data_IF_308731330634
#
_entry.id   IF_308731330634
#
_cell.length_a   1.000
_cell.length_b   1.000
_cell.length_c   1.000
_cell.angle_alpha   90.00
_cell.angle_beta   90.00
_cell.angle_gamma   90.00
#
_symmetry.space_group_name_H-M   'P 1'
#
loop_
_entity.id
_entity.type
_entity.pdbx_description
1 polymer ?
#
# COMPACT_ATOMS: atom_id res chain seq x y z
N UNK A 1 7.32 -10.33 -57.97
CA UNK A 1 7.06 -9.77 -57.02
C UNK A 1 6.90 -10.42 -55.82
N UNK A 2 8.21 -9.53 -55.05
CA UNK A 2 8.12 -11.13 -53.37
C UNK A 2 7.53 -10.37 -52.67
N UNK A 3 6.36 -10.78 -52.01
CA UNK A 3 5.92 -10.49 -50.98
C UNK A 3 6.68 -10.70 -49.35
N UNK A 4 6.90 -10.42 -49.01
CA UNK A 4 7.76 -9.93 -47.76
C UNK A 4 6.77 -10.70 -46.71
N UNK A 5 7.05 -11.59 -46.40
CA UNK A 5 6.30 -11.84 -44.91
C UNK A 5 7.14 -11.83 -43.91
N UNK A 6 6.93 -10.36 -43.20
CA UNK A 6 7.72 -9.87 -41.89
C UNK A 6 7.04 -10.73 -40.96
N UNK A 7 8.01 -11.84 -40.53
CA UNK A 7 7.89 -12.72 -39.66
C UNK A 7 8.48 -11.68 -37.95
N UNK A 8 7.39 -11.08 -37.59
CA UNK A 8 7.64 -10.26 -36.41
C UNK A 8 8.22 -11.29 -35.21
N UNK A 9 9.56 -11.12 -35.27
CA UNK A 9 10.01 -12.45 -34.24
C UNK A 9 9.60 -11.69 -32.86
N UNK A 10 8.63 -12.15 -32.02
CA UNK A 10 8.52 -12.40 -30.39
C UNK A 10 8.71 -12.79 -30.11
N UNK A 11 10.43 -11.88 -29.56
CA UNK A 11 11.32 -12.23 -28.48
C UNK A 11 10.48 -12.02 -27.35
N UNK A 12 10.41 -13.34 -26.80
CA UNK A 12 10.16 -13.18 -25.62
C UNK A 12 10.44 -12.23 -24.32
N UNK A 13 9.80 -11.52 -23.92
CA UNK A 13 9.67 -11.20 -22.93
C UNK A 13 10.14 -11.48 -21.66
N UNK A 14 11.54 -12.04 -21.44
CA UNK A 14 12.31 -12.74 -20.22
C UNK A 14 11.09 -12.58 -19.03
N UNK A 15 10.87 -13.11 -18.71
CA UNK A 15 10.15 -13.14 -17.31
C UNK A 15 10.54 -12.83 -16.16
N UNK A 16 10.71 -11.43 -15.75
CA UNK A 16 11.27 -10.82 -14.47
C UNK A 16 10.66 -10.95 -13.46
N UNK A 17 11.53 -12.54 -13.16
CA UNK A 17 11.27 -12.39 -12.04
C UNK A 17 12.28 -11.62 -10.94
N UNK A 18 11.56 -11.47 -9.77
CA UNK A 18 12.53 -10.48 -8.76
C UNK A 18 13.94 -11.21 -8.59
N UNK A 19 14.66 -10.58 -8.87
CA UNK A 19 16.23 -11.19 -8.62
C UNK A 19 16.90 -12.18 -7.46
N UNK A 20 16.92 -12.93 -7.01
CA UNK A 20 16.78 -13.43 -5.51
C UNK A 20 18.06 -13.03 -5.17
N UNK A 21 18.92 -12.21 -5.26
CA UNK A 21 20.12 -11.27 -5.17
C UNK A 21 19.22 -10.22 -4.56
N UNK A 22 18.53 -9.18 -4.58
CA UNK A 22 17.59 -8.26 -4.72
C UNK A 22 16.93 -8.73 -3.13
N UNK A 23 16.14 -9.94 -3.24
CA UNK A 23 15.40 -10.14 -1.68
C UNK A 23 16.79 -10.06 -0.80
N UNK A 24 17.54 -11.02 -0.96
CA UNK A 24 18.99 -11.11 -0.22
C UNK A 24 19.00 -10.14 0.29
N UNK A 25 19.47 -8.92 -0.59
CA UNK A 25 19.89 -7.58 -0.27
C UNK A 25 18.90 -6.99 0.37
N UNK A 26 17.38 -6.97 0.26
CA UNK A 26 17.00 -6.38 1.40
C UNK A 26 16.91 -6.69 2.55
N UNK A 27 16.80 -8.30 2.59
CA UNK A 27 16.85 -9.05 4.00
C UNK A 27 18.14 -8.69 4.92
N UNK A 28 19.08 -8.78 4.22
CA UNK A 28 20.15 -8.04 5.40
C UNK A 28 20.63 -6.56 5.70
N UNK A 29 19.97 -5.76 4.47
CA UNK A 29 19.67 -4.52 5.29
C UNK A 29 18.61 -4.15 6.56
N UNK A 30 17.73 -5.19 6.12
CA UNK A 30 16.80 -4.84 7.23
C UNK A 30 17.30 -5.41 8.34
N UNK A 31 17.73 -6.21 8.57
CA UNK A 31 18.24 -7.08 9.61
C UNK A 31 19.47 -6.07 10.30
N UNK A 32 20.22 -5.53 9.20
CA UNK A 32 20.97 -4.54 9.60
C UNK A 32 20.91 -3.48 10.24
N UNK A 33 19.83 -2.85 9.87
CA UNK A 33 18.98 -1.70 10.96
C UNK A 33 18.20 -2.06 11.69
N UNK A 34 17.37 -2.77 11.89
CA UNK A 34 17.20 -3.88 13.27
C UNK A 34 18.01 -3.82 14.14
N UNK A 35 19.64 -4.78 13.81
CA UNK A 35 20.49 -4.58 14.74
C UNK A 35 21.19 -3.24 15.45
N UNK A 36 21.48 -2.35 14.00
CA UNK A 36 22.26 -1.33 14.75
C UNK A 36 20.61 -0.68 16.13
N UNK A 37 19.69 -0.44 15.24
CA UNK A 37 18.91 0.27 16.36
C UNK A 37 18.48 -0.60 17.56
N UNK A 38 18.85 -1.51 17.76
CA UNK A 38 18.94 -2.54 19.09
C UNK A 38 19.54 -2.09 19.87
N UNK A 39 21.27 -2.08 19.05
CA UNK A 39 22.38 -1.59 19.81
C UNK A 39 22.58 -0.06 19.88
N UNK A 40 22.09 1.22 19.73
CA UNK A 40 21.84 2.40 19.57
C UNK A 40 20.71 2.20 21.06
N UNK A 41 20.08 1.96 20.83
CA UNK A 41 18.91 1.75 22.20
C UNK A 41 19.31 1.06 23.52
N UNK A 42 20.62 0.05 22.87
CA UNK A 42 20.89 -0.39 24.32
C UNK A 42 22.17 0.77 24.71
N UNK A 43 22.71 1.28 24.07
CA UNK A 43 23.72 2.41 24.45
C UNK A 43 22.77 3.77 24.96
N UNK A 44 22.05 4.22 24.61
CA UNK A 44 21.38 5.52 25.00
C UNK A 44 20.63 4.75 26.40
N UNK A 45 20.09 3.33 26.96
CA UNK A 45 19.79 2.65 28.25
C UNK A 45 20.97 3.29 28.90
N UNK A 46 22.26 3.18 28.42
CA UNK A 46 23.66 3.09 29.43
C UNK A 46 23.84 4.17 29.70
N UNK A 47 23.43 5.22 28.76
CA UNK A 47 24.16 6.88 28.50
C UNK A 47 23.14 7.54 29.59
N UNK A 48 21.81 7.93 28.88
CA UNK A 48 20.92 8.37 29.50
C UNK A 48 19.80 7.54 30.25
N UNK A 49 19.92 7.55 31.50
CA UNK A 49 19.19 7.11 32.53
C UNK A 49 18.23 7.33 32.51
N UNK A 50 17.95 8.57 31.94
CA UNK A 50 16.06 9.58 32.02
C UNK A 50 15.51 9.56 31.05
N UNK A 51 16.25 8.45 29.81
CA UNK A 51 15.00 8.01 28.95
C UNK A 51 15.58 6.10 29.33
N UNK A 52 14.52 5.76 29.70
CA UNK A 52 14.02 4.72 29.77
C UNK A 52 13.63 4.16 28.31
N UNK A 53 14.74 3.15 27.30
CA UNK A 53 14.02 2.91 26.25
C UNK A 53 12.55 1.70 26.80
N UNK A 54 11.65 2.35 25.81
CA UNK A 54 10.42 1.31 26.45
C UNK A 54 10.81 -0.20 25.44
N UNK A 55 11.50 -0.60 25.58
CA UNK A 55 11.58 -2.38 24.92
C UNK A 55 10.81 -3.03 23.97
N UNK A 56 9.29 -2.63 24.45
CA UNK A 56 8.32 -2.80 23.39
C UNK A 56 7.68 -2.54 22.49
N UNK A 57 8.17 -0.72 22.62
CA UNK A 57 8.06 -0.05 21.60
C UNK A 57 9.18 -0.31 20.42
N UNK A 58 9.99 -0.38 20.87
CA UNK A 58 11.51 -0.97 19.71
C UNK A 58 10.58 -2.04 18.39
N UNK A 59 10.05 -3.39 19.18
CA UNK A 59 9.36 -4.61 19.25
C UNK A 59 8.16 -4.18 18.22
N UNK A 60 7.36 -3.32 19.02
CA UNK A 60 6.11 -3.14 17.71
C UNK A 60 6.38 -2.18 16.26
N UNK A 61 7.65 -1.16 16.23
CA UNK A 61 8.31 -0.71 15.42
C UNK A 61 8.72 -1.74 14.03
N UNK A 62 9.68 -2.27 15.17
CA UNK A 62 10.40 -3.54 14.09
C UNK A 62 9.40 -4.18 13.42
N UNK A 63 8.11 -5.01 14.30
CA UNK A 63 7.26 -5.77 13.65
C UNK A 63 6.91 -4.99 12.75
N UNK A 64 6.27 -3.74 12.58
CA UNK A 64 5.61 -3.04 11.33
C UNK A 64 6.65 -2.78 10.62
N UNK A 65 7.78 -2.36 10.16
CA UNK A 65 8.81 -1.95 9.44
C UNK A 65 9.07 -3.65 8.67
N UNK A 66 9.01 -4.36 9.52
CA UNK A 66 9.09 -6.37 8.64
C UNK A 66 8.20 -6.37 7.87
N UNK A 67 6.53 -6.15 8.38
CA UNK A 67 5.40 -6.66 7.64
C UNK A 67 5.62 -5.96 6.27
N UNK A 68 5.96 -4.42 6.46
CA UNK A 68 6.23 -3.70 5.02
C UNK A 68 7.32 -4.79 4.31
N UNK A 69 8.37 -4.90 4.96
CA UNK A 69 9.59 -5.34 4.14
C UNK A 69 9.12 -6.99 3.33
N UNK A 70 8.56 -7.75 4.19
CA UNK A 70 8.14 -9.66 3.89
C UNK A 70 6.75 -9.31 3.19
N UNK A 71 5.90 -8.34 3.13
CA UNK A 71 5.02 -8.44 2.17
C UNK A 71 5.37 -7.54 0.87
N UNK A 72 6.20 -7.07 1.38
CA UNK A 72 7.20 -6.04 -0.59
C UNK A 72 7.30 -7.17 -0.66
N UNK A 73 8.67 -7.72 -0.30
CA UNK A 73 8.86 -9.10 -0.98
C UNK A 73 8.19 -9.98 -1.72
N UNK A 74 7.14 -10.05 -1.09
CA UNK A 74 6.46 -11.30 -1.52
C UNK A 74 5.53 -10.52 -2.58
N UNK A 75 5.20 -9.53 -2.27
CA UNK A 75 4.49 -8.15 -3.49
C UNK A 75 5.05 -8.25 -5.20
N UNK A 76 6.61 -7.98 -4.75
CA UNK A 76 7.12 -7.54 -5.89
C UNK A 76 7.53 -9.10 -6.68
N UNK A 77 7.47 -10.25 -5.96
CA UNK A 77 7.56 -11.75 -6.26
C UNK A 77 6.41 -11.96 -7.71
N UNK A 78 5.14 -11.38 -6.79
CA UNK A 78 4.12 -11.66 -7.55
C UNK A 78 3.70 -11.10 -8.69
N UNK A 79 3.62 -9.40 -8.61
CA UNK A 79 3.46 -8.59 -9.62
C UNK A 79 4.42 -7.56 -9.83
N UNK A 80 5.82 -8.21 -10.43
CA UNK A 80 7.01 -7.47 -10.62
C UNK A 80 6.84 -5.99 -11.77
N UNK A 81 5.50 -5.97 -12.14
CA UNK A 81 5.09 -5.03 -12.77
C UNK A 81 4.49 -3.84 -12.25
N UNK A 82 4.15 -3.68 -11.10
CA UNK A 82 2.76 -3.09 -10.46
C UNK A 82 3.84 -1.85 -9.91
N UNK A 83 5.35 -2.48 -9.18
CA UNK A 83 6.08 -1.57 -8.64
C UNK A 83 5.73 -0.98 -7.19
N UNK A 84 4.34 -1.65 -6.76
CA UNK A 84 3.70 -1.60 -4.85
C UNK A 84 4.68 -2.64 -4.60
N UNK A 85 5.18 -3.51 -4.78
CA UNK A 85 6.50 -4.19 -3.66
C UNK A 85 7.12 -3.21 -3.44
N UNK A 86 8.29 -2.75 -4.35
CA UNK A 86 9.44 -2.18 -4.35
C UNK A 86 9.13 -0.94 -3.17
N UNK A 87 7.81 -0.09 -3.20
CA UNK A 87 7.59 0.78 -2.52
C UNK A 87 7.28 0.06 -1.29
N UNK A 88 6.74 -0.48 -1.41
CA UNK A 88 6.38 -1.55 0.20
C UNK A 88 7.46 -1.71 1.03
N UNK A 89 8.93 -2.39 0.39
CA UNK A 89 9.82 -2.81 0.73
C UNK A 89 10.79 -1.17 1.28
N UNK A 90 10.57 -0.09 0.83
CA UNK A 90 11.23 1.34 0.83
C UNK A 90 10.85 1.44 1.88
N UNK A 91 8.91 1.47 2.19
CA UNK A 91 7.96 1.99 3.45
C UNK A 91 8.83 1.38 4.67
N UNK A 92 9.28 0.06 4.53
CA UNK A 92 9.84 -0.92 5.76
C UNK A 92 11.12 -0.58 6.26
N UNK A 93 12.09 -0.03 5.00
CA UNK A 93 13.32 0.28 5.14
C UNK A 93 13.35 1.67 5.88
N UNK A 94 12.49 2.54 5.55
CA UNK A 94 12.29 3.67 6.33
C UNK A 94 12.18 3.68 7.59
N UNK A 95 11.22 2.95 8.07
CA UNK A 95 10.70 2.34 9.04
C UNK A 95 11.64 2.08 9.89
N UNK A 96 12.13 0.94 9.71
CA UNK A 96 13.26 0.51 10.46
C UNK A 96 14.55 1.58 10.70
N UNK A 97 14.98 2.07 9.87
CA UNK A 97 15.73 3.46 9.53
C UNK A 97 16.04 4.37 10.58
N UNK A 98 14.35 4.91 10.43
CA UNK A 98 14.19 5.84 11.98
C UNK A 98 14.66 5.34 12.93
N UNK A 99 14.62 4.67 13.75
CA UNK A 99 14.77 3.98 14.55
C UNK A 99 16.30 3.98 14.56
N UNK A 100 17.06 3.88 14.20
CA UNK A 100 18.95 4.10 14.06
C UNK A 100 19.03 5.50 14.06
N UNK A 101 18.17 6.68 14.03
CA UNK A 101 18.37 8.19 14.05
C UNK A 101 18.40 8.68 15.35
N UNK A 102 17.67 7.99 16.56
CA UNK A 102 17.15 8.55 17.74
C UNK A 102 17.98 8.90 18.53
N UNK A 103 19.40 9.07 18.32
CA UNK A 103 20.34 10.34 18.79
C UNK A 103 19.88 11.25 18.44
N UNK A 104 20.02 12.23 19.58
CA UNK A 104 20.00 13.82 19.91
C UNK A 104 20.08 14.18 18.20
N UNK A 105 22.13 14.21 18.03
CA UNK A 105 21.92 14.98 16.91
C UNK A 105 21.20 14.70 15.07
N UNK A 106 20.76 13.58 15.35
CA UNK A 106 20.04 12.62 14.36
C UNK A 106 18.87 12.95 14.56
N UNK A 107 18.01 13.09 15.80
CA UNK A 107 16.75 12.95 15.98
C UNK A 107 15.81 13.44 14.95
N UNK A 108 16.13 15.03 14.01
CA UNK A 108 15.27 15.55 12.98
C UNK A 108 15.19 14.42 11.97
N UNK A 109 15.79 13.96 12.03
CA UNK A 109 15.79 12.52 10.58
C UNK A 109 14.62 11.62 10.94
N UNK A 110 14.43 11.33 12.25
CA UNK A 110 13.44 10.78 12.15
C UNK A 110 12.14 10.80 12.06
N UNK A 111 11.56 12.13 12.08
CA UNK A 111 10.61 12.66 11.81
C UNK A 111 10.19 12.76 10.13
N UNK A 112 11.67 13.17 9.44
CA UNK A 112 11.78 13.25 8.03
C UNK A 112 11.37 12.03 7.10
N UNK A 113 12.06 10.68 7.73
CA UNK A 113 11.75 9.52 7.43
C UNK A 113 10.08 8.87 7.32
N UNK A 114 9.82 9.09 8.45
CA UNK A 114 8.38 8.91 9.06
C UNK A 114 7.96 9.20 7.92
N UNK A 115 7.31 10.70 7.92
CA UNK A 115 6.41 11.00 7.27
C UNK A 115 7.07 10.70 5.73
N UNK A 116 8.10 10.51 5.31
CA UNK A 116 8.36 10.03 3.95
C UNK A 116 7.73 8.85 3.92
N UNK A 117 8.04 7.85 4.42
CA UNK A 117 7.24 6.61 4.75
C UNK A 117 5.61 6.73 4.44
N UNK A 118 5.10 7.46 5.23
CA UNK A 118 3.67 7.87 5.20
C UNK A 118 3.24 8.62 3.77
N UNK A 119 3.94 9.34 3.52
CA UNK A 119 3.99 9.72 1.69
C UNK A 119 3.88 8.31 0.90
N UNK A 120 4.60 7.72 1.19
CA UNK A 120 4.61 6.76 0.20
C UNK A 120 3.92 6.07 0.11
N UNK A 121 2.98 6.04 1.49
CA UNK A 121 2.10 4.52 2.12
C UNK A 121 0.94 5.62 0.96
N UNK A 122 0.69 6.95 1.00
CA UNK A 122 -0.42 7.55 0.68
C UNK A 122 -0.15 7.31 -1.11
N UNK A 123 0.73 7.57 -1.47
CA UNK A 123 1.27 6.61 -2.53
C UNK A 123 1.01 5.44 -3.00
N UNK A 124 1.11 4.25 -2.83
CA UNK A 124 0.77 2.62 -2.70
C UNK A 124 -0.86 2.85 -3.07
N UNK A 125 -1.51 3.73 -1.76
CA UNK A 125 -3.14 4.10 -2.05
C UNK A 125 -3.39 4.69 -3.21
N UNK A 126 -2.83 5.27 -3.65
CA UNK A 126 -3.81 5.95 -4.90
C UNK A 126 -3.20 5.30 -6.30
N UNK A 127 -2.42 4.73 -5.75
CA UNK A 127 -1.79 3.60 -7.10
C UNK A 127 -2.30 2.39 -7.23
N UNK A 128 -2.88 1.79 -6.32
CA UNK A 128 -3.29 0.61 -6.02
C UNK A 128 -4.54 0.22 -6.65
N UNK A 129 -4.89 -0.65 -7.56
CA UNK A 129 -4.10 -1.99 -7.69
C UNK A 129 -2.95 -1.73 -9.23
N UNK A 130 -3.03 -0.82 -9.78
CA UNK A 130 -1.94 -0.81 -11.17
C UNK A 130 -0.65 -0.50 -10.55
N UNK A 131 -0.28 0.33 -9.21
CA UNK A 131 0.60 0.62 -9.09
C UNK A 131 1.21 1.54 -10.16
N UNK A 132 0.73 2.40 -10.67
CA UNK A 132 1.28 3.70 -11.65
C UNK A 132 0.25 5.12 -11.69
N UNK A 133 1.51 5.98 -11.04
CA UNK A 133 0.48 7.41 -11.56
C UNK A 133 0.38 7.92 -12.69
N UNK A 134 -0.92 8.70 -12.53
CA UNK A 134 -1.52 9.07 -14.41
C UNK A 134 -1.42 10.59 -13.90
N UNK A 135 -1.11 11.26 -15.34
CA UNK A 135 -1.49 12.74 -15.48
C UNK A 135 -1.13 13.40 -14.45
N UNK A 136 -2.47 14.10 -13.33
CA UNK A 136 -2.66 14.67 -12.22
C UNK A 136 -2.02 14.26 -10.56
N UNK A 137 -1.99 12.51 -10.26
CA UNK A 137 -1.71 12.11 -9.67
C UNK A 137 -0.34 12.01 -9.38
N UNK A 138 0.89 11.91 -10.54
CA UNK A 138 2.40 12.36 -10.52
C UNK A 138 2.64 13.94 -9.89
N UNK A 139 1.14 14.86 -10.41
CA UNK A 139 1.83 16.02 -9.97
C UNK A 139 1.76 16.05 -8.65
N UNK A 140 0.46 15.48 -8.05
CA UNK A 140 0.12 15.75 -6.82
C UNK A 140 1.75 14.87 -5.74
N UNK A 141 1.62 13.62 -6.00
CA UNK A 141 2.59 13.25 -5.43
C UNK A 141 4.15 13.65 -5.26
N UNK A 142 4.46 14.59 -6.65
CA UNK A 142 5.49 15.39 -6.39
C UNK A 142 5.63 16.82 -5.42
N UNK A 143 4.42 17.30 -5.06
CA UNK A 143 4.01 18.07 -4.34
C UNK A 143 3.73 18.12 -2.76
N UNK A 144 3.10 16.38 -2.53
CA UNK A 144 3.48 15.89 -1.75
C UNK A 144 4.55 15.76 -0.88
N UNK A 145 5.50 15.33 -1.40
CA UNK A 145 6.94 14.37 -1.56
C UNK A 145 7.81 16.21 -0.91
N UNK A 146 7.73 17.47 -1.90
CA UNK A 146 7.99 18.79 -1.53
C UNK A 146 7.67 19.13 -0.72
N UNK A 147 6.31 19.31 -0.45
CA UNK A 147 5.84 19.46 1.08
C UNK A 147 6.28 19.30 2.38
N UNK A 148 6.79 17.40 2.46
CA UNK A 148 7.09 16.82 2.97
C UNK A 148 8.64 17.60 3.52
N UNK A 149 9.43 17.45 2.94
CA UNK A 149 11.08 18.14 2.67
C UNK A 149 11.07 19.50 3.30
N UNK A 150 10.22 20.40 2.24
CA UNK A 150 10.41 21.77 2.51
C UNK A 150 9.92 21.68 3.91
N UNK A 151 8.60 21.32 4.16
CA UNK A 151 8.23 21.90 5.87
C UNK A 151 9.08 21.22 7.02
N UNK A 152 10.13 19.97 6.84
CA UNK A 152 11.02 19.75 7.57
C UNK A 152 12.28 20.53 7.80
N UNK A 153 12.51 21.21 6.25
CA UNK A 153 13.48 21.91 6.29
C UNK A 153 13.19 23.46 7.16
N UNK A 154 12.26 23.73 6.80
CA UNK A 154 11.53 25.05 7.51
C UNK A 154 11.43 24.75 9.08
N UNK A 155 10.59 23.56 9.40
CA UNK A 155 10.57 23.09 11.01
C UNK A 155 12.01 23.28 11.73
N UNK A 156 12.92 22.37 11.19
CA UNK A 156 14.30 21.94 11.92
C UNK A 156 14.83 23.15 12.53
N UNK A 157 15.28 23.68 11.61
CA UNK A 157 16.30 25.17 12.12
C UNK A 157 15.37 26.30 13.66
N UNK A 158 14.63 25.77 13.99
CA UNK A 158 13.77 26.69 14.69
C UNK A 158 13.18 25.78 15.85
N UNK A 159 13.68 24.17 16.10
CA UNK A 159 13.15 23.34 17.15
C UNK A 159 14.34 22.93 17.96
N UNK A 160 14.85 23.30 19.20
CA UNK A 160 16.07 22.81 19.94
C UNK A 160 16.03 20.99 19.61
N UNK A 161 14.97 20.75 20.88
CA UNK A 161 14.93 19.34 21.43
C UNK A 161 13.84 18.52 20.68
N UNK A 162 13.44 18.52 19.40
CA UNK A 162 12.13 17.67 18.74
C UNK A 162 11.74 17.03 19.89
N UNK A 163 10.95 17.87 21.12
CA UNK A 163 10.42 17.28 21.94
C UNK A 163 10.87 15.28 22.30
N UNK A 164 12.41 14.71 22.06
CA UNK A 164 12.56 14.42 22.24
C UNK A 164 13.67 13.46 23.72
N UNK A 165 14.04 15.01 24.12
CA UNK A 165 14.78 14.97 25.46
C UNK A 165 15.40 15.89 25.66
N UNK A 166 15.20 15.95 26.73
CA UNK A 166 15.07 17.22 27.61
C UNK A 166 16.11 17.24 29.38
N UNK A 167 17.74 17.47 29.50
CA UNK A 167 18.22 18.57 28.64
C UNK A 167 19.38 17.67 27.59
N UNK A 168 19.10 18.13 26.59
CA UNK A 168 20.08 17.34 25.35
C UNK A 168 20.58 18.25 24.79
N UNK A 169 21.68 18.18 24.03
CA UNK A 169 22.40 18.92 23.33
C UNK A 169 21.35 19.02 22.00
N UNK A 170 21.76 20.24 21.31
CA UNK A 170 21.27 20.68 20.45
C UNK A 170 21.40 19.72 18.82
N UNK A 171 20.56 19.15 18.04
CA UNK A 171 20.63 18.99 16.74
C UNK A 171 21.62 19.15 15.71
N UNK A 172 22.02 19.06 14.87
CA UNK A 172 23.23 19.25 13.94
C UNK A 172 22.17 20.61 12.76
N UNK A 173 21.19 20.82 12.99
CA UNK A 173 20.22 21.19 12.14
C UNK A 173 19.92 22.98 13.08
N UNK A 174 19.97 22.73 14.03
CA UNK A 174 19.56 23.60 15.32
C UNK A 174 20.05 25.20 14.73
N UNK A 175 19.23 26.29 14.48
CA UNK A 175 19.80 27.61 14.68
C UNK A 175 19.27 28.11 15.90
N UNK A 176 18.37 28.51 15.96
CA UNK A 176 17.33 29.04 17.02
C UNK A 176 16.46 28.41 17.56
N UNK A 177 15.82 28.60 19.03
CA UNK A 177 14.73 28.13 19.22
C UNK A 177 13.99 29.27 19.05
N UNK A 178 13.17 29.57 18.41
CA UNK A 178 11.92 30.24 17.70
C UNK A 178 10.27 29.75 18.00
N UNK A 179 9.52 29.76 19.06
CA UNK A 179 8.30 29.78 19.36
C UNK A 179 7.35 30.17 18.47
N UNK A 180 7.46 31.13 18.15
CA UNK A 180 6.56 31.76 16.84
C UNK A 180 6.22 31.25 15.73
N UNK A 181 7.60 30.92 14.96
CA UNK A 181 8.05 30.26 13.67
C UNK A 181 7.93 29.23 14.23
N UNK A 182 7.77 28.26 15.10
CA UNK A 182 7.56 26.95 14.79
C UNK A 182 6.39 26.96 14.61
N UNK A 183 5.53 27.50 15.80
CA UNK A 183 4.05 27.27 15.85
C UNK A 183 3.57 27.95 14.52
N UNK A 184 3.97 28.52 13.79
CA UNK A 184 2.81 29.10 12.19
C UNK A 184 3.77 27.93 11.47
N UNK A 185 4.68 27.58 11.48
CA UNK A 185 5.09 26.77 10.18
C UNK A 185 4.52 25.12 10.55
N UNK A 186 4.35 24.23 11.90
CA UNK A 186 4.31 23.33 12.29
C UNK A 186 2.17 23.63 12.10
N UNK A 187 1.88 24.23 12.30
CA UNK A 187 0.69 24.80 12.11
C UNK A 187 0.19 24.57 10.32
N UNK A 188 1.04 25.20 9.53
CA UNK A 188 1.13 25.16 7.76
C UNK A 188 1.60 23.79 7.60
N UNK A 189 2.33 23.21 8.26
CA UNK A 189 2.82 21.82 7.71
C UNK A 189 2.05 20.64 7.82
N UNK A 190 1.28 20.88 9.35
CA UNK A 190 0.27 20.06 9.72
C UNK A 190 -1.42 20.01 8.85
N UNK A 191 -1.92 21.60 8.58
CA UNK A 191 -2.79 21.98 7.63
C UNK A 191 -2.72 21.67 5.90
N UNK A 192 -1.33 21.45 5.38
CA UNK A 192 -0.92 20.81 4.32
C UNK A 192 -0.74 19.03 4.39
N UNK A 193 -0.52 18.61 5.31
CA UNK A 193 -0.34 16.94 5.51
C UNK A 193 -1.64 16.56 5.55
N UNK A 194 -2.83 17.22 6.34
CA UNK A 194 -4.11 17.08 6.56
C UNK A 194 -5.04 17.30 5.31
N UNK A 195 -4.66 18.42 4.48
CA UNK A 195 -4.73 18.17 3.01
C UNK A 195 -4.70 17.29 2.11
N UNK A 196 -3.41 16.95 2.04
CA UNK A 196 -3.00 16.29 0.97
C UNK A 196 -3.37 14.74 1.37
N UNK A 197 -3.84 14.00 2.62
CA UNK A 197 -4.47 13.08 3.42
C UNK A 197 -5.97 12.98 2.94
N UNK A 198 -6.55 14.24 3.02
CA UNK A 198 -8.21 13.97 3.05
C UNK A 198 -8.17 13.83 1.36
N UNK A 199 -7.39 14.59 0.27
CA UNK A 199 -7.22 14.66 -1.18
C UNK A 199 -7.20 12.81 -1.26
N UNK A 200 -6.24 12.26 -0.86
CA UNK A 200 -5.95 10.72 -0.93
C UNK A 200 -7.07 9.92 -0.44
N UNK A 201 -8.09 10.75 0.41
CA UNK A 201 -9.17 9.53 0.65
C UNK A 201 -10.46 9.84 -0.11
N UNK A 202 -10.34 11.22 -0.83
CA UNK A 202 -11.26 11.84 -1.88
C UNK A 202 -11.08 10.98 -3.04
N UNK A 203 -9.74 10.96 -3.55
CA UNK A 203 -9.73 9.92 -4.87
C UNK A 203 -9.81 8.29 -4.62
N UNK A 204 -9.99 7.77 -3.60
CA UNK A 204 -10.22 6.52 -3.16
C UNK A 204 -11.76 6.39 -3.39
N UNK A 205 -12.40 7.12 -2.23
CA UNK A 205 -14.00 7.16 -2.72
C UNK A 205 -14.40 7.39 -3.80
N UNK A 206 -13.88 8.32 -4.33
CA UNK A 206 -14.26 8.63 -6.18
C UNK A 206 -13.82 7.37 -6.87
N UNK A 207 -12.78 6.80 -6.76
CA UNK A 207 -12.55 5.25 -7.53
C UNK A 207 -13.28 4.67 -7.16
N UNK A 208 -13.85 4.53 -5.71
CA UNK A 208 -15.09 3.24 -5.45
C UNK A 208 -16.49 3.78 -5.61
N UNK A 209 -16.92 4.99 -5.86
CA UNK A 209 -17.97 5.15 -6.79
C UNK A 209 -18.16 5.00 -8.07
N UNK A 210 -17.06 4.78 -8.96
CA UNK A 210 -16.97 4.44 -10.14
C UNK A 210 -16.50 3.38 -10.81
N UNK A 211 -16.43 2.64 -9.67
CA UNK A 211 -15.86 1.04 -9.47
C UNK A 211 -17.26 -0.04 -9.68
N UNK A 212 -16.71 -1.18 -10.52
CA UNK A 212 -17.77 -1.79 -10.50
C UNK A 212 -18.12 -2.73 -9.40
N UNK A 213 -19.24 -3.70 -9.43
CA UNK A 213 -19.60 -4.45 -8.06
C UNK A 213 -17.93 -5.26 -7.29
N UNK A 214 -17.89 -5.62 -8.36
CA UNK A 214 -16.11 -6.69 -8.31
C UNK A 214 -15.03 -5.52 -7.64
N UNK A 215 -14.59 -4.48 -8.31
CA UNK A 215 -13.71 -3.65 -7.71
C UNK A 215 -13.58 -2.85 -6.65
N UNK A 216 -15.46 -2.82 -6.35
CA UNK A 216 -15.91 -2.04 -5.04
C UNK A 216 -15.41 -2.98 -3.88
N UNK A 217 -15.46 -3.89 -3.90
CA UNK A 217 -14.90 -4.93 -3.07
C UNK A 217 -13.65 -4.62 -2.46
N UNK A 218 -12.58 -4.87 -3.61
CA UNK A 218 -11.28 -4.93 -3.79
C UNK A 218 -10.94 -3.61 -3.11
N UNK A 219 -11.79 -2.62 -2.97
CA UNK A 219 -11.10 -1.15 -2.69
C UNK A 219 -11.54 -0.74 -1.25
N UNK A 220 -12.92 -1.79 -1.20
CA UNK A 220 -13.71 -1.60 0.06
C UNK A 220 -12.36 -2.26 1.36
N UNK A 221 -12.23 -3.46 1.32
CA UNK A 221 -10.77 -3.86 1.85
C UNK A 221 -9.93 -3.25 2.44
N UNK A 222 -9.32 -2.19 1.35
CA UNK A 222 -8.08 -1.33 1.13
C UNK A 222 -8.38 -0.19 2.19
N UNK A 223 -9.75 -0.32 2.14
CA UNK A 223 -10.09 1.63 2.52
C UNK A 223 -10.40 1.13 3.65
N UNK A 224 -11.06 0.07 4.47
CA UNK A 224 -11.10 -0.68 5.63
C UNK A 224 -9.35 -0.34 6.43
N UNK A 225 -8.61 -1.53 6.03
CA UNK A 225 -7.49 -1.29 6.71
C UNK A 225 -6.79 0.54 6.56
N UNK A 226 -7.11 1.18 5.83
CA UNK A 226 -6.88 2.47 5.62
C UNK A 226 -7.54 3.23 6.28
N UNK A 227 -8.32 3.18 6.94
CA UNK A 227 -9.32 4.25 8.01
C UNK A 227 -8.87 4.35 9.06
N UNK A 228 -8.43 3.05 10.27
CA UNK A 228 -7.67 3.33 11.21
C UNK A 228 -6.05 3.99 11.31
N UNK A 229 -5.51 3.82 9.74
CA UNK A 229 -4.21 4.40 9.84
C UNK A 229 -3.86 5.58 9.33
N UNK A 230 -5.33 6.05 8.60
CA UNK A 230 -5.73 7.62 8.76
C UNK A 230 -5.75 8.73 9.80
N UNK A 231 -6.20 7.52 10.84
CA UNK A 231 -7.32 8.43 12.31
C UNK A 231 -6.16 8.46 12.63
N UNK A 232 -5.26 7.27 13.42
CA UNK A 232 -3.90 7.32 13.83
C UNK A 232 -2.95 8.36 13.66
N UNK A 233 -2.46 8.63 12.38
CA UNK A 233 -1.13 8.62 11.54
C UNK A 233 -1.50 9.86 11.45
N UNK A 234 -2.85 10.80 11.01
CA UNK A 234 -2.95 11.92 10.42
C UNK A 234 -4.28 13.09 11.49
N UNK A 235 -4.95 12.61 11.43
CA UNK A 235 -6.26 12.64 12.32
C UNK A 235 -6.19 13.32 13.66
N UNK A 236 -5.95 12.36 14.13
CA UNK A 236 -5.03 12.43 15.97
C UNK A 236 -4.05 13.54 16.29
N UNK A 237 -3.19 13.32 15.10
CA UNK A 237 -1.83 14.38 15.39
C UNK A 237 -2.52 15.94 14.99
N UNK A 238 -3.04 15.69 14.11
CA UNK A 238 -3.53 16.83 13.57
C UNK A 238 -4.95 17.93 14.23
N UNK A 239 -5.37 16.78 15.38
CA UNK A 239 -6.65 17.33 16.10
C UNK A 239 -5.90 18.15 17.31
N UNK A 240 -4.75 17.32 17.43
CA UNK A 240 -3.54 17.73 18.64
C UNK A 240 -2.84 19.19 18.04
N UNK A 241 -2.43 19.27 17.33
CA UNK A 241 -1.62 20.24 17.19
C UNK A 241 -2.75 21.72 16.58
N UNK A 242 -3.82 21.28 15.74
CA UNK A 242 -4.73 22.43 15.18
C UNK A 242 -5.61 22.59 16.03
N UNK A 243 -5.85 21.79 16.97
CA UNK A 243 -7.50 22.35 17.76
C UNK A 243 -7.11 21.95 19.36
N UNK A 244 -5.93 21.83 19.54
CA UNK A 244 -5.26 21.81 21.31
C UNK A 244 -5.95 20.58 22.14
N UNK A 245 -6.27 19.75 21.19
CA UNK A 245 -7.40 18.40 21.80
C UNK A 245 -6.08 17.27 22.18
N UNK A 246 -6.11 17.43 23.46
CA UNK A 246 -5.85 16.23 24.48
C UNK A 246 -6.12 14.91 24.25
N UNK A 247 -5.86 14.41 23.20
CA UNK A 247 -6.56 12.90 23.29
C UNK A 247 -6.34 11.57 23.72
N UNK A 248 -4.97 11.30 23.15
CA UNK A 248 -4.31 10.32 23.54
C UNK A 248 -2.74 10.61 24.21
N UNK A 249 -2.60 9.87 24.82
CA UNK A 249 -0.39 9.68 25.52
C UNK A 249 -0.09 9.31 24.49
N UNK A 250 1.26 9.85 24.08
CA UNK A 250 1.71 9.81 23.00
C UNK A 250 2.48 8.25 22.75
N UNK A 251 2.42 7.42 24.49
CA UNK A 251 2.59 6.05 24.38
C UNK A 251 1.36 5.11 23.42
N UNK A 252 0.31 5.41 23.95
CA UNK A 252 -0.82 5.11 23.40
C UNK A 252 -1.35 5.28 21.75
N UNK A 253 -0.78 6.45 21.04
CA UNK A 253 -0.89 6.97 19.86
C UNK A 253 0.45 6.26 19.12
N UNK A 254 1.70 6.05 19.47
CA UNK A 254 3.38 5.12 19.07
C UNK A 254 2.22 3.58 18.74
N UNK A 255 1.67 3.02 19.96
CA UNK A 255 1.15 1.06 19.80
C UNK A 255 0.24 1.47 18.75
N UNK A 256 -0.76 2.32 18.83
CA UNK A 256 -1.96 2.17 17.54
C UNK A 256 -1.37 2.64 16.49
N UNK A 257 -0.62 3.68 16.15
CA UNK A 257 -0.28 3.86 14.68
C UNK A 257 0.37 2.80 14.17
N UNK A 258 1.48 2.02 14.89
CA UNK A 258 1.83 1.24 14.39
C UNK A 258 1.20 0.06 14.57
N UNK A 259 0.53 -0.38 15.64
CA UNK A 259 -0.35 -1.93 14.78
C UNK A 259 -1.87 -1.52 14.05
N UNK A 260 -2.41 -0.75 13.64
CA UNK A 260 -2.67 0.27 12.00
C UNK A 260 -1.76 -0.31 11.25
N UNK A 261 -0.58 0.51 10.88
CA UNK A 261 0.33 0.26 10.30
C UNK A 261 0.85 -1.00 9.83
N UNK A 262 0.59 -1.71 10.78
CA UNK A 262 0.77 -3.56 10.40
C UNK A 262 -0.38 -3.85 9.26
N UNK A 263 -1.29 -3.58 10.13
CA UNK A 263 -2.69 -4.11 8.73
C UNK A 263 -2.42 -4.07 7.19
N UNK A 264 -2.15 -2.64 7.39
CA UNK A 264 -2.15 -2.67 5.97
C UNK A 264 -0.85 -3.51 4.63
N UNK A 265 -0.20 -4.23 4.99
CA UNK A 265 1.25 -4.96 4.22
C UNK A 265 0.01 -6.30 4.11
N UNK A 266 -0.87 -6.64 5.21
CA UNK A 266 -1.52 -7.78 5.61
C UNK A 266 -2.79 -8.08 4.44
N UNK A 267 -3.39 -7.19 4.36
CA UNK A 267 -4.55 -6.86 3.76
C UNK A 267 -3.74 -6.70 2.18
N UNK A 268 -3.06 -5.57 1.98
CA UNK A 268 -2.21 -6.12 0.42
C UNK A 268 -1.69 -7.16 0.40
N UNK A 269 -1.42 -7.98 1.14
CA UNK A 269 -0.93 -9.52 0.70
C UNK A 269 -2.16 -10.39 0.62
N UNK A 270 -2.94 -10.26 1.28
CA UNK A 270 -4.63 -11.33 1.18
C UNK A 270 -4.91 -10.64 -0.02
N UNK A 271 -5.19 -9.57 -0.48
CA UNK A 271 -5.52 -8.98 -2.42
C UNK A 271 -4.66 -9.57 -3.27
N UNK A 272 -3.27 -9.76 -3.02
CA UNK A 272 -2.63 -10.16 -3.97
C UNK A 272 -2.76 -11.75 -4.14
N UNK A 273 -2.74 -12.29 -2.88
CA UNK A 273 -2.91 -13.77 -3.17
C UNK A 273 -4.47 -14.56 -3.32
N UNK A 274 -5.78 -13.70 -3.21
CA UNK A 274 -6.70 -13.65 -3.51
C UNK A 274 -7.19 -13.49 -5.13
N UNK A 275 -6.26 -12.51 -5.93
CA UNK A 275 -6.33 -12.16 -7.26
C UNK A 275 -5.09 -13.29 -8.06
N UNK A 276 -4.49 -13.85 -7.30
CA UNK A 276 -3.98 -15.00 -7.88
C UNK A 276 -4.59 -16.42 -8.03
N UNK A 277 -4.99 -17.09 -6.93
CA UNK A 277 -6.36 -18.12 -6.60
C UNK A 277 -7.46 -17.33 -7.87
N UNK A 278 -7.62 -16.53 -7.94
CA UNK A 278 -8.86 -16.29 -9.13
C UNK A 278 -8.05 -16.91 -10.72
N UNK A 279 -7.09 -16.08 -11.17
CA UNK A 279 -6.37 -16.10 -12.16
C UNK A 279 -6.03 -17.50 -12.33
N UNK A 280 -5.65 -18.48 -11.57
CA UNK A 280 -5.47 -19.73 -11.61
C UNK A 280 -6.70 -20.60 -11.57
N UNK A 281 -7.64 -20.29 -11.26
CA UNK A 281 -9.05 -20.93 -11.77
C UNK A 281 -9.46 -20.69 -13.16
N UNK A 282 -8.92 -19.76 -13.51
CA UNK A 282 -9.38 -18.97 -14.93
C UNK A 282 -8.86 -19.82 -15.92
N UNK A 283 -7.42 -20.00 -15.51
CA UNK A 283 -6.34 -21.22 -16.37
C UNK A 283 -6.22 -22.02 -16.22
N UNK A 284 -7.24 -22.76 -15.20
CA UNK A 284 -7.65 -24.23 -14.96
C UNK A 284 -8.79 -24.45 -16.04
N UNK A 285 -10.03 -23.52 -15.86
CA UNK A 285 -11.58 -23.10 -16.76
C UNK A 285 -10.57 -23.88 -18.41
N UNK A 286 -10.24 -22.58 -18.42
CA UNK A 286 -9.71 -22.65 -19.59
C UNK A 286 -9.03 -23.75 -20.25
N UNK A 287 -7.83 -24.58 -19.33
CA UNK A 287 -7.46 -25.52 -19.92
C UNK A 287 -8.26 -26.36 -19.60
N UNK A 288 -9.26 -27.10 -19.27
CA UNK A 288 -10.59 -27.90 -19.18
C UNK A 288 -11.34 -27.61 -20.42
N UNK A 289 -11.87 -26.62 -20.34
CA UNK A 289 -12.39 -26.27 -21.65
C UNK A 289 -11.56 -26.49 -23.08
N UNK A 290 -10.18 -26.53 -23.15
CA UNK A 290 -9.43 -26.87 -24.69
C UNK A 290 -9.65 -28.01 -24.53
N UNK A 291 -9.88 -29.10 -24.16
CA UNK A 291 -9.84 -30.64 -24.36
C UNK A 291 -11.48 -30.31 -25.54
N UNK A 292 -12.13 -30.92 -26.23
CA UNK A 292 -12.79 -31.55 -26.93
C UNK A 292 -14.03 -32.07 -25.74
N UNK A 293 -15.03 -31.00 -24.99
CA UNK A 293 -16.01 -31.88 -24.35
C UNK A 293 -17.25 -32.02 -24.81
N UNK A 294 -18.15 -32.75 -24.03
CA UNK A 294 -19.67 -32.82 -24.75
C UNK A 294 -20.12 -31.64 -24.16
N UNK A 295 -21.02 -30.91 -24.88
CA UNK A 295 -21.85 -29.61 -24.32
C UNK A 295 -22.45 -29.77 -22.93
N UNK A 296 -23.14 -30.49 -22.61
CA UNK A 296 -23.32 -30.76 -21.12
C UNK A 296 -22.29 -30.74 -20.40
N UNK A 297 -21.60 -31.36 -20.54
CA UNK A 297 -19.94 -31.35 -19.64
C UNK A 297 -19.49 -29.44 -19.46
N UNK A 298 -19.28 -28.75 -20.65
CA UNK A 298 -19.51 -27.75 -20.83
C UNK A 298 -20.17 -26.93 -19.87
N UNK A 299 -20.99 -27.23 -19.77
CA UNK A 299 -22.11 -26.16 -18.85
C UNK A 299 -21.87 -26.59 -17.36
N UNK A 300 -21.59 -27.54 -17.27
CA UNK A 300 -21.44 -28.41 -15.99
C UNK A 300 -19.93 -27.68 -15.29
N UNK A 301 -19.35 -28.02 -16.20
CA UNK A 301 -17.90 -26.85 -15.70
C UNK A 301 -18.01 -25.84 -15.63
N UNK A 302 -18.40 -25.09 -16.19
CA UNK A 302 -18.91 -23.61 -16.16
C UNK A 302 -20.02 -22.99 -15.20
N UNK A 303 -21.07 -24.02 -14.83
CA UNK A 303 -21.29 -23.57 -13.75
C UNK A 303 -20.74 -24.04 -12.12
N UNK A 304 -19.94 -24.71 -12.06
CA UNK A 304 -19.19 -25.06 -11.10
C UNK A 304 -18.06 -24.26 -10.60
N UNK A 305 -18.23 -23.26 -11.92
CA UNK A 305 -16.47 -22.30 -11.66
C UNK A 305 -17.03 -21.60 -11.32
N UNK A 306 -17.94 -20.85 -11.83
CA UNK A 306 -18.74 -20.15 -11.72
C UNK A 306 -19.73 -19.52 -10.50
N UNK A 307 -19.74 -20.89 -9.76
CA UNK A 307 -20.46 -21.02 -8.39
C UNK A 307 -21.83 -20.98 -8.69
N UNK A 308 -22.82 -21.05 -10.10
CA UNK A 308 -23.65 -20.31 -10.56
C UNK A 308 -24.88 -21.65 -10.60
N UNK A 309 -25.53 -22.33 -10.10
CA UNK A 309 -26.20 -23.22 -10.65
C UNK A 309 -27.54 -23.23 -11.73
N UNK A 310 -27.70 -21.78 -11.49
CA UNK A 310 -28.88 -21.02 -12.65
C UNK A 310 -28.26 -21.08 -13.76
N UNK A 311 -27.42 -21.25 -14.37
CA UNK A 311 -25.91 -21.15 -15.83
C UNK A 311 -27.03 -22.13 -16.53
N UNK A 312 -27.19 -21.40 -17.80
CA UNK A 312 -27.66 -22.39 -18.90
C UNK A 312 -26.77 -22.08 -20.27
N UNK A 313 -26.32 -22.87 -20.87
CA UNK A 313 -25.22 -22.94 -22.16
C UNK A 313 -26.45 -22.80 -23.04
N UNK A 314 -26.80 -21.86 -24.08
CA UNK A 314 -27.67 -22.02 -25.29
C UNK A 314 -26.52 -22.26 -26.16
N UNK A 315 -26.53 -22.94 -27.26
CA UNK A 315 -26.27 -22.73 -28.32
C UNK A 315 -26.75 -22.94 -29.88
N UNK A 316 -26.30 -21.93 -30.86
CA UNK A 316 -27.50 -21.12 -31.89
C UNK A 316 -27.42 -22.19 -32.77
N UNK A 317 -28.60 -22.84 -33.10
CA UNK A 317 -29.01 -23.93 -34.34
C UNK A 317 -28.41 -23.34 -35.75
N UNK A 318 -27.71 -24.09 -36.31
CA UNK A 318 -27.38 -23.44 -38.12
C UNK A 318 -28.36 -23.34 -38.66
N UNK A 319 -29.44 -24.03 -38.64
CA UNK A 319 -30.27 -23.43 -39.44
C UNK A 319 -31.74 -22.98 -39.05
N UNK A 320 -31.86 -22.59 -37.60
CA UNK A 320 -32.66 -22.25 -37.02
C UNK A 320 -32.54 -20.55 -36.55
N UNK A 321 -33.42 -19.79 -36.20
CA UNK A 321 -33.13 -18.32 -35.41
C UNK A 321 -33.23 -18.87 -33.82
N UNK A 322 -33.21 -19.98 -33.43
CA UNK A 322 -33.81 -19.75 -32.00
C UNK A 322 -32.30 -20.94 -31.59
N UNK A 323 -32.39 -20.72 -29.72
CA UNK A 323 -31.03 -20.95 -29.17
C UNK A 323 -31.57 -22.73 -28.32
N UNK A 324 -31.09 -23.14 -28.59
CA UNK A 324 -30.97 -24.70 -28.34
C UNK A 324 -30.35 -24.76 -27.07
N UNK A 325 -30.58 -25.68 -26.25
CA UNK A 325 -29.58 -26.46 -24.76
C UNK A 325 -29.08 -27.47 -25.04
N UNK A 326 -27.52 -27.79 -24.83
CA UNK A 326 -27.04 -29.18 -24.62
C UNK A 326 -27.82 -30.12 -25.53
N UNK A 327 -29.05 -30.62 -24.97
CA UNK A 327 -29.89 -31.70 -25.34
C UNK A 327 -30.65 -31.56 -26.59
N UNK A 328 -30.41 -30.50 -27.23
CA UNK A 328 -31.24 -29.54 -28.28
C UNK A 328 -32.84 -29.46 -28.23
N UNK A 329 -33.11 -28.74 -26.71
CA UNK A 329 -34.22 -27.83 -26.24
C UNK A 329 -34.26 -27.04 -26.41
N UNK A 330 -35.36 -26.41 -26.97
CA UNK A 330 -35.19 -24.65 -26.83
C UNK A 330 -35.05 -23.96 -25.62
N UNK A 331 -34.08 -22.98 -25.50
CA UNK A 331 -33.96 -22.17 -24.47
C UNK A 331 -34.52 -21.00 -24.65
N UNK A 332 -35.86 -20.11 -23.97
CA UNK A 332 -36.19 -18.91 -23.93
C UNK A 332 -34.88 -17.97 -23.61
N UNK A 333 -34.92 -17.36 -25.01
CA UNK A 333 -33.93 -16.23 -25.09
C UNK A 333 -34.48 -15.47 -24.43
N UNK A 334 -33.86 -14.76 -22.51
CA UNK A 334 -34.28 -13.65 -22.08
C UNK A 334 -34.66 -12.63 -23.03
N UNK A 335 -35.47 -11.68 -23.02
CA UNK A 335 -35.73 -10.90 -23.93
C UNK A 335 -34.41 -9.58 -23.68
N UNK A 336 -34.29 -8.47 -24.37
CA UNK A 336 -33.20 -7.38 -24.30
C UNK A 336 -33.04 -6.78 -23.01
N UNK A 337 -34.42 -6.72 -22.50
CA UNK A 337 -34.41 -5.90 -20.92
C UNK A 337 -34.00 -6.53 -19.61
N UNK A 338 -33.74 -8.05 -20.06
CA UNK A 338 -33.29 -8.80 -18.99
C UNK A 338 -31.38 -8.88 -19.06
N UNK A 339 -30.93 -8.16 -20.30
CA UNK A 339 -29.16 -8.52 -20.38
C UNK A 339 -28.61 -6.73 -19.39
N UNK A 340 -29.66 -6.17 -19.48
CA UNK A 340 -29.35 -4.73 -18.64
C UNK A 340 -29.14 -4.65 -16.80
N UNK A 341 -29.85 -6.00 -16.33
CA UNK A 341 -29.08 -6.10 -14.98
C UNK A 341 -27.86 -7.02 -14.10
N UNK A 342 -27.03 -7.29 -15.38
CA UNK A 342 -25.95 -7.87 -14.47
C UNK A 342 -24.74 -7.27 -14.48
#
# INVERSE_FOLDING_TARGET
MASDTDSDTYTGSADRTSDPRFVVGVIVVAVALTAAAVAIQAHLFTTLPARRPVPERLLVVAAAGWAFVLAGTVADRTRPRSGIGRLMVVIGLLWLAKETLLPPPTAPFVFLLEQLALGMLAHVFVTFPSGRLRGWERRAAVVLYGWIVLGWLAFTPFDETWGFCEPCAPHVLFVRDDPAIREVVSTVLWVGIATMALLAVAVVVRRWWLASRVGRREISLLGMALGPIFVAAVAIPASQELLGMATLDLRAQVYLGNVALMALPVVILVELLRARLSHARVADLVQRLSRPLPAGEVEAVLSDTLKDPSLRLGFRHPDDAGVVDAAGLPLPVPGDDAATRL
#
